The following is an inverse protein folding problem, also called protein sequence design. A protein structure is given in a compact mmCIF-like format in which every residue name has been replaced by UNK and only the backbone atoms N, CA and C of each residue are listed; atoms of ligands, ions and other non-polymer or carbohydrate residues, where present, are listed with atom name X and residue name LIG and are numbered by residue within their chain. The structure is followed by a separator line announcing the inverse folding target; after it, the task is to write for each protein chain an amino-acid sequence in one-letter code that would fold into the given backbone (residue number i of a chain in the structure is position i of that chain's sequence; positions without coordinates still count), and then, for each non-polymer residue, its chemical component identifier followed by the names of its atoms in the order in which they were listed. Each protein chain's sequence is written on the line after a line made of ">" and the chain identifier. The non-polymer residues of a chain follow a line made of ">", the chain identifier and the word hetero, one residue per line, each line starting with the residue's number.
data_IF_846723149020
#
_entry.id   IF_846723149020
#
_cell.length_a   1.000
_cell.length_b   1.000
_cell.length_c   1.000
_cell.angle_alpha   90.00
_cell.angle_beta   90.00
_cell.angle_gamma   90.00
#
_symmetry.space_group_name_H-M   'P 1'
#
loop_
_entity.id
_entity.type
_entity.pdbx_description
1 polymer ?
#
# COMPACT_ATOMS: atom_id res chain seq x y z
N UNK A 1 -63.37 -42.23 54.83
CA UNK A 1 -62.34 -42.81 54.93
C UNK A 1 -61.92 -43.05 53.54
N UNK A 2 -60.70 -43.09 53.13
CA UNK A 2 -59.89 -41.85 53.35
C UNK A 2 -59.31 -41.42 51.67
N UNK A 3 -58.81 -40.51 51.38
CA UNK A 3 -58.30 -39.43 50.40
C UNK A 3 -57.46 -40.51 49.32
N UNK A 4 -57.79 -39.81 48.07
CA UNK A 4 -57.02 -40.09 46.99
C UNK A 4 -55.73 -39.18 47.34
N UNK A 5 -54.13 -39.79 47.43
CA UNK A 5 -53.04 -39.43 46.77
C UNK A 5 -52.21 -40.21 45.45
N UNK A 6 -52.65 -39.35 44.45
CA UNK A 6 -51.98 -39.29 42.92
C UNK A 6 -50.82 -37.84 43.90
N UNK A 7 -49.66 -38.34 44.55
CA UNK A 7 -48.64 -37.76 44.63
C UNK A 7 -47.37 -37.28 43.38
N UNK A 8 -47.58 -36.28 43.36
CA UNK A 8 -47.24 -35.76 41.95
C UNK A 8 -45.83 -35.84 41.70
N UNK A 9 -45.15 -36.88 41.51
CA UNK A 9 -43.30 -37.37 40.89
C UNK A 9 -42.95 -36.28 39.74
N UNK A 10 -44.04 -35.93 38.80
CA UNK A 10 -43.46 -35.67 37.73
C UNK A 10 -43.28 -34.37 37.01
N UNK A 11 -42.93 -32.88 38.59
CA UNK A 11 -42.85 -31.44 38.20
C UNK A 11 -41.75 -31.26 38.13
N UNK A 12 -40.62 -32.03 39.04
CA UNK A 12 -39.27 -31.53 38.98
C UNK A 12 -38.27 -32.41 37.91
N UNK A 13 -38.75 -32.82 37.77
CA UNK A 13 -38.20 -33.52 36.08
C UNK A 13 -37.95 -32.81 34.59
N UNK A 14 -39.33 -32.13 34.74
CA UNK A 14 -40.16 -31.24 33.33
C UNK A 14 -39.35 -29.84 33.60
N UNK A 15 -39.02 -29.45 34.80
CA UNK A 15 -38.29 -27.79 34.97
C UNK A 15 -36.86 -28.33 34.27
N UNK A 16 -36.43 -29.33 35.13
CA UNK A 16 -35.20 -29.53 35.01
C UNK A 16 -34.37 -29.28 33.38
N UNK A 17 -35.58 -29.77 32.71
CA UNK A 17 -35.51 -30.32 31.45
C UNK A 17 -35.88 -28.81 29.99
N UNK A 18 -36.37 -28.04 30.75
CA UNK A 18 -36.91 -26.61 30.26
C UNK A 18 -35.91 -25.96 30.36
N UNK A 19 -34.94 -25.94 31.42
CA UNK A 19 -33.73 -25.64 32.08
C UNK A 19 -32.80 -25.79 31.09
N UNK A 20 -32.27 -27.16 31.12
CA UNK A 20 -31.14 -27.50 29.88
C UNK A 20 -31.53 -27.24 28.64
N UNK A 21 -32.79 -26.95 27.89
CA UNK A 21 -33.03 -26.29 27.01
C UNK A 21 -32.90 -25.19 26.46
N UNK A 22 -33.04 -24.49 27.66
CA UNK A 22 -32.77 -22.87 27.87
C UNK A 22 -31.55 -22.60 27.98
N UNK A 23 -31.17 -23.27 28.57
CA UNK A 23 -28.92 -22.98 28.30
C UNK A 23 -28.34 -23.55 26.81
N UNK A 24 -29.27 -24.68 26.38
CA UNK A 24 -28.51 -25.23 24.90
C UNK A 24 -28.65 -24.40 24.20
N UNK A 25 -30.25 -23.45 24.26
CA UNK A 25 -30.43 -22.74 23.32
C UNK A 25 -29.27 -21.18 23.39
N UNK A 26 -29.35 -20.97 24.26
CA UNK A 26 -28.20 -19.79 24.89
C UNK A 26 -26.59 -19.80 24.37
N UNK A 27 -26.51 -21.59 24.97
CA UNK A 27 -25.15 -21.83 23.97
C UNK A 27 -24.92 -21.66 22.73
N UNK A 28 -25.85 -22.29 22.19
CA UNK A 28 -25.55 -22.25 20.40
C UNK A 28 -25.67 -20.88 19.77
N UNK A 29 -26.54 -19.79 20.54
CA UNK A 29 -26.53 -18.43 20.10
C UNK A 29 -25.36 -17.76 20.28
N UNK A 30 -24.41 -18.13 21.63
CA UNK A 30 -23.20 -17.62 21.82
C UNK A 30 -22.31 -18.46 20.68
N UNK A 31 -22.40 -18.98 20.22
CA UNK A 31 -21.24 -20.24 19.16
C UNK A 31 -21.51 -19.51 18.43
N UNK A 32 -22.90 -19.13 17.74
CA UNK A 32 -23.22 -18.19 16.26
C UNK A 32 -22.94 -16.96 16.19
N UNK A 33 -22.57 -16.28 17.31
CA UNK A 33 -21.98 -14.58 17.87
C UNK A 33 -20.38 -14.84 17.73
N UNK A 34 -19.51 -15.88 18.36
CA UNK A 34 -18.70 -16.25 18.09
C UNK A 34 -17.77 -16.52 17.24
N UNK A 35 -18.59 -17.25 16.04
CA UNK A 35 -17.94 -17.70 14.98
C UNK A 35 -18.15 -16.42 14.00
N UNK A 36 -19.37 -15.73 14.06
CA UNK A 36 -19.29 -14.49 13.46
C UNK A 36 -18.35 -13.79 13.95
N UNK A 37 -17.74 -13.03 14.92
CA UNK A 37 -16.61 -12.53 15.60
C UNK A 37 -15.30 -13.31 15.34
N UNK A 38 -15.14 -14.38 15.07
CA UNK A 38 -14.22 -15.14 14.36
C UNK A 38 -14.07 -14.90 12.71
N UNK A 39 -14.91 -14.94 12.00
CA UNK A 39 -14.98 -14.25 10.89
C UNK A 39 -15.11 -12.80 10.88
N UNK A 40 -15.11 -11.75 11.10
CA UNK A 40 -14.56 -10.58 10.78
C UNK A 40 -13.12 -10.38 11.53
N UNK A 41 -12.89 -10.50 12.01
CA UNK A 41 -10.95 -11.04 12.88
C UNK A 41 -10.35 -11.10 11.55
N UNK A 42 -10.98 -12.99 11.43
CA UNK A 42 -10.00 -13.64 10.33
C UNK A 42 -9.76 -12.59 9.12
N UNK A 43 -10.77 -12.12 8.45
CA UNK A 43 -10.82 -10.90 7.64
C UNK A 43 -9.99 -9.48 7.63
N UNK A 44 -10.30 -9.02 8.71
CA UNK A 44 -9.71 -8.16 9.63
C UNK A 44 -7.94 -8.34 9.44
N UNK A 45 -7.52 -9.58 9.80
CA UNK A 45 -5.84 -10.14 10.14
C UNK A 45 -5.86 -10.26 8.58
N UNK A 46 -6.29 -10.61 8.07
CA UNK A 46 -5.85 -11.11 5.97
C UNK A 46 -5.66 -9.73 5.46
N UNK A 47 -5.97 -8.71 5.86
CA UNK A 47 -6.14 -7.34 5.50
C UNK A 47 -4.80 -6.73 6.03
N UNK A 48 -4.58 -7.50 7.51
CA UNK A 48 -2.93 -6.56 8.00
C UNK A 48 -1.89 -7.11 7.24
N UNK A 49 -2.46 -8.67 7.39
CA UNK A 49 -1.39 -9.26 6.90
C UNK A 49 -1.21 -8.70 4.97
N UNK A 50 -1.73 -8.73 4.44
CA UNK A 50 -1.62 -8.25 2.78
C UNK A 50 -0.53 -6.87 3.17
N UNK A 51 -1.07 -6.09 3.94
CA UNK A 51 -0.79 -4.56 4.18
C UNK A 51 0.98 -4.66 4.02
N UNK A 52 1.02 -5.60 5.80
CA UNK A 52 2.66 -5.44 5.55
C UNK A 52 4.06 -6.22 4.88
N UNK A 53 3.26 -7.18 3.90
CA UNK A 53 3.82 -7.67 2.69
C UNK A 53 3.95 -6.78 1.73
N UNK A 54 3.21 -5.51 2.01
CA UNK A 54 3.53 -4.57 0.60
C UNK A 54 4.58 -3.71 1.55
N UNK A 55 4.43 -3.10 2.78
CA UNK A 55 5.47 -2.53 3.13
C UNK A 55 6.97 -3.34 2.99
N UNK A 56 6.87 -4.17 3.28
CA UNK A 56 8.07 -5.26 2.95
C UNK A 56 8.49 -4.93 1.38
N UNK A 57 7.37 -5.07 0.71
CA UNK A 57 8.45 -5.12 -1.01
C UNK A 57 8.42 -3.81 -1.18
N UNK A 58 8.31 -2.80 -0.57
CA UNK A 58 8.31 -1.05 -0.67
C UNK A 58 10.04 -1.30 -0.02
N UNK A 59 10.25 -1.83 1.20
CA UNK A 59 11.44 -1.99 1.98
C UNK A 59 12.69 -2.82 0.66
N UNK A 60 12.53 -3.72 0.30
CA UNK A 60 13.22 -4.38 -0.50
C UNK A 60 13.74 -3.55 -1.62
N UNK A 61 12.70 -2.74 -2.27
CA UNK A 61 13.77 -1.93 -3.62
C UNK A 61 14.81 -1.44 -2.83
N UNK A 62 16.03 -1.36 -3.82
CA UNK A 62 17.61 -0.59 -3.85
C UNK A 62 17.01 0.09 -4.75
N UNK A 63 18.32 0.76 -4.39
CA UNK A 63 18.07 2.59 -5.23
C UNK A 63 19.42 3.06 -5.22
N UNK A 64 20.06 3.46 -6.60
CA UNK A 64 19.20 3.48 -7.84
C UNK A 64 18.59 2.80 -8.90
N UNK A 65 17.49 2.70 -9.44
CA UNK A 65 17.13 2.24 -10.63
C UNK A 65 17.95 1.91 -11.34
N UNK A 66 18.29 0.77 -11.73
CA UNK A 66 19.59 0.87 -12.75
C UNK A 66 18.84 0.50 -13.81
N UNK A 67 17.60 -0.23 -14.33
CA UNK A 67 17.48 -1.04 -15.59
C UNK A 67 16.06 -0.70 -15.86
N UNK A 68 15.98 -0.76 -17.77
CA UNK A 68 14.76 -0.52 -17.96
C UNK A 68 13.65 -1.34 -17.20
N UNK A 69 14.11 -2.78 -16.76
CA UNK A 69 13.23 -4.14 -16.83
C UNK A 69 13.20 -3.71 -14.72
N UNK A 70 14.00 -3.04 -14.21
CA UNK A 70 13.79 -2.69 -13.01
C UNK A 70 12.84 -1.21 -12.69
N UNK A 71 13.18 -0.62 -13.62
CA UNK A 71 11.01 0.22 -13.84
C UNK A 71 10.16 -0.20 -14.43
N UNK A 72 10.42 -1.24 -14.96
CA UNK A 72 8.82 -1.67 -15.57
C UNK A 72 8.85 -2.80 -14.05
N UNK A 73 9.33 -3.13 -12.92
CA UNK A 73 9.42 -4.29 -12.21
C UNK A 73 8.62 -3.55 -10.60
N UNK A 74 9.19 -2.11 -10.28
CA UNK A 74 8.39 -0.94 -10.00
C UNK A 74 7.02 -0.49 -10.04
N UNK A 75 7.26 -0.05 -11.39
CA UNK A 75 5.26 -0.06 -11.83
C UNK A 75 4.78 -0.79 -11.40
N UNK A 76 4.93 -2.24 -11.83
CA UNK A 76 4.25 -2.71 -11.47
C UNK A 76 4.09 -3.33 -9.82
N UNK A 77 4.88 -3.29 -8.94
CA UNK A 77 5.15 -3.20 -7.56
C UNK A 77 4.16 -2.23 -7.06
N UNK A 78 3.87 -1.20 -7.47
CA UNK A 78 3.41 0.20 -7.37
C UNK A 78 1.86 -0.18 -6.96
N UNK A 79 0.90 -0.27 -6.07
CA UNK A 79 -0.14 -0.24 -5.86
C UNK A 79 -0.86 0.98 -4.68
N UNK A 80 -2.12 0.85 -5.21
CA UNK A 80 -2.67 1.92 -4.29
C UNK A 80 -2.61 1.69 -2.90
N UNK A 81 -3.04 0.75 -2.27
CA UNK A 81 -1.98 -0.11 -0.77
C UNK A 81 -0.83 0.78 -0.61
N UNK A 82 0.16 0.74 -1.36
CA UNK A 82 1.62 0.93 -0.88
C UNK A 82 2.04 1.93 -1.60
N UNK A 83 1.25 2.95 -2.50
CA UNK A 83 1.95 4.10 -3.09
C UNK A 83 2.25 5.01 -2.11
N UNK A 84 1.45 5.09 -1.04
CA UNK A 84 1.99 6.12 -0.18
C UNK A 84 3.94 6.18 0.42
N UNK A 85 3.78 4.56 0.86
CA UNK A 85 5.33 4.00 1.35
C UNK A 85 6.41 4.26 0.36
N UNK A 86 5.47 4.23 -0.76
CA UNK A 86 7.14 4.35 -2.52
C UNK A 86 7.28 6.01 -2.23
N UNK A 87 6.14 7.11 -1.93
CA UNK A 87 6.10 8.36 -1.98
C UNK A 87 7.02 8.63 -1.04
N UNK A 88 7.28 8.40 0.46
CA UNK A 88 7.57 8.67 1.55
C UNK A 88 9.27 8.08 1.13
N UNK A 89 9.37 6.92 1.06
CA UNK A 89 10.79 6.40 0.52
C UNK A 89 11.73 7.31 -0.26
N UNK A 90 10.82 7.57 -1.46
CA UNK A 90 11.50 8.35 -2.65
C UNK A 90 12.28 9.70 -1.60
N UNK A 91 10.65 10.22 -1.24
CA UNK A 91 10.98 11.70 -0.53
C UNK A 91 11.95 11.33 0.43
N UNK A 92 12.33 10.80 1.21
CA UNK A 92 13.56 10.37 1.85
C UNK A 92 15.28 10.52 0.82
N UNK A 93 14.80 9.82 0.44
CA UNK A 93 16.18 9.75 -1.03
C UNK A 93 16.43 11.62 -1.31
N UNK A 94 15.21 11.78 -1.73
CA UNK A 94 15.25 13.46 -2.74
C UNK A 94 15.50 14.55 -1.34
N UNK A 95 15.19 14.10 -0.05
CA UNK A 95 15.70 15.10 0.77
C UNK A 95 16.98 15.45 1.23
N UNK A 96 18.14 14.12 0.56
CA UNK A 96 19.14 14.48 1.42
C UNK A 96 19.89 15.38 0.84
N UNK A 97 19.47 16.15 -0.29
CA UNK A 97 20.68 16.76 -1.08
C UNK A 97 20.37 17.50 -2.26
N UNK A 98 20.41 18.09 -2.77
CA UNK A 98 19.94 19.25 -3.71
C UNK A 98 19.02 18.21 -4.89
N UNK A 99 17.95 18.47 -5.27
CA UNK A 99 17.12 17.94 -6.30
C UNK A 99 18.30 16.88 -7.65
N UNK A 100 19.19 17.75 -8.33
CA UNK A 100 19.79 17.54 -9.26
C UNK A 100 20.76 16.54 -8.56
N UNK A 101 21.27 16.21 -7.34
CA UNK A 101 22.59 15.08 -6.45
C UNK A 101 21.45 14.16 -6.16
N UNK A 102 20.37 14.51 -5.62
CA UNK A 102 19.20 13.30 -5.19
C UNK A 102 18.64 12.43 -5.78
N UNK A 103 18.43 13.07 -7.13
CA UNK A 103 17.76 12.33 -8.48
C UNK A 103 18.60 11.04 -8.63
N UNK A 104 20.12 11.61 -8.67
CA UNK A 104 20.76 10.55 -8.93
C UNK A 104 21.28 9.09 -8.72
N UNK A 105 20.52 9.10 -6.96
CA UNK A 105 20.49 8.38 -6.05
C UNK A 105 18.84 7.71 -6.83
N UNK A 106 17.92 8.10 -7.31
CA UNK A 106 16.67 7.36 -7.29
C UNK A 106 16.94 6.78 -9.12
N UNK A 107 17.43 7.22 -9.94
CA UNK A 107 17.70 6.48 -11.14
C UNK A 107 18.89 6.82 -11.35
N UNK A 108 19.38 5.37 -11.94
CA UNK A 108 20.91 5.55 -12.48
C UNK A 108 21.45 6.53 -13.80
N UNK A 109 22.59 6.40 -13.75
CA UNK A 109 23.49 7.12 -15.02
C UNK A 109 22.39 6.58 -16.32
N UNK A 110 22.56 4.92 -15.90
CA UNK A 110 22.09 4.60 -17.58
C UNK A 110 20.49 4.76 -17.57
N UNK A 111 19.48 4.74 -17.05
CA UNK A 111 18.24 5.24 -16.70
C UNK A 111 18.37 6.61 -17.52
N UNK A 112 19.37 8.05 -16.73
CA UNK A 112 18.95 9.22 -16.87
C UNK A 112 19.90 9.28 -18.31
N UNK A 113 20.80 8.30 -19.06
CA UNK A 113 20.89 8.25 -20.50
C UNK A 113 20.07 7.84 -21.18
N UNK A 114 19.32 6.86 -21.09
CA UNK A 114 18.53 6.33 -21.61
C UNK A 114 17.07 6.90 -21.95
N UNK A 115 16.32 7.28 -20.40
CA UNK A 115 15.25 8.41 -20.48
C UNK A 115 15.10 10.04 -20.58
N UNK A 116 13.80 10.16 -21.57
CA UNK A 116 13.46 11.78 -20.70
C UNK A 116 11.93 11.54 -20.66
N UNK A 117 11.39 12.45 -20.22
CA UNK A 117 9.96 12.97 -19.78
C UNK A 117 8.91 12.48 -20.70
N UNK A 118 9.20 12.40 -22.03
CA UNK A 118 8.62 12.68 -23.33
C UNK A 118 8.73 11.33 -24.31
N UNK A 119 9.44 10.53 -23.92
CA UNK A 119 10.50 10.06 -25.10
C UNK A 119 11.02 10.35 -26.19
N UNK A 120 11.48 11.21 -26.44
CA UNK A 120 11.37 11.97 -27.69
C UNK A 120 12.76 11.92 -28.02
N UNK A 121 13.89 12.30 -29.08
CA UNK A 121 15.54 11.98 -29.51
C UNK A 121 15.41 10.55 -29.26
N UNK A 122 14.97 9.29 -29.48
CA UNK A 122 15.25 8.30 -29.12
C UNK A 122 15.35 7.42 -27.94
N UNK A 123 14.64 8.01 -26.76
CA UNK A 123 14.78 7.44 -25.84
C UNK A 123 13.14 7.39 -24.95
N UNK A 124 13.58 6.81 -23.92
CA UNK A 124 12.17 6.50 -23.62
C UNK A 124 11.67 7.15 -22.35
N UNK A 125 10.55 7.31 -22.55
CA UNK A 125 9.39 8.14 -21.86
C UNK A 125 9.33 7.83 -20.30
N UNK A 126 9.85 8.15 -19.81
CA UNK A 126 9.35 8.09 -17.98
C UNK A 126 7.79 8.16 -17.70
N UNK A 127 7.27 9.40 -18.23
CA UNK A 127 5.47 8.90 -18.42
C UNK A 127 4.34 8.17 -19.01
N UNK A 128 5.69 6.97 -19.86
CA UNK A 128 4.69 5.80 -20.13
C UNK A 128 4.49 4.97 -18.58
N UNK A 129 5.45 5.17 -17.17
CA UNK A 129 5.64 4.77 -16.04
C UNK A 129 3.92 5.08 -15.37
N UNK A 130 2.99 4.78 -15.74
CA UNK A 130 1.82 5.75 -15.12
C UNK A 130 1.93 5.68 -13.87
N UNK A 131 2.50 5.00 -13.18
CA UNK A 131 2.58 4.89 -11.66
C UNK A 131 3.85 5.04 -10.96
N UNK A 132 5.01 4.97 -11.29
CA UNK A 132 6.07 5.17 -11.16
C UNK A 132 6.09 6.66 -11.08
N UNK A 133 6.30 7.32 -12.60
CA UNK A 133 6.24 8.45 -12.60
C UNK A 133 5.52 9.66 -11.78
N UNK A 134 4.25 9.28 -11.69
CA UNK A 134 3.12 10.34 -10.94
C UNK A 134 4.00 10.34 -9.29
N UNK A 135 4.37 9.07 -8.66
CA UNK A 135 5.03 9.13 -7.60
C UNK A 135 6.19 10.00 -7.02
N UNK A 136 7.21 9.63 -8.43
CA UNK A 136 8.35 10.52 -8.07
C UNK A 136 8.23 12.09 -8.24
N UNK A 137 7.20 12.37 -9.37
CA UNK A 137 6.60 14.11 -9.58
C UNK A 137 6.02 14.25 -7.46
N UNK A 138 5.41 13.71 -7.26
CA UNK A 138 4.65 13.79 -5.80
C UNK A 138 5.81 14.02 -4.90
N UNK A 139 6.80 12.85 -4.65
CA UNK A 139 7.96 12.73 -3.91
C UNK A 139 8.94 14.27 -4.03
N UNK A 140 9.21 14.58 -5.22
CA UNK A 140 10.09 15.90 -5.20
C UNK A 140 9.02 16.98 -5.20
N UNK A 141 7.72 17.18 -5.04
CA UNK A 141 7.00 18.13 -4.81
C UNK A 141 6.53 18.40 -3.17
N UNK A 142 6.87 17.14 -2.36
CA UNK A 142 7.07 17.80 -0.99
C UNK A 142 8.69 17.54 -0.58
N UNK A 143 9.62 17.57 -1.21
CA UNK A 143 10.77 18.04 -0.67
C UNK A 143 10.94 19.82 -1.28
N UNK A 144 10.43 20.15 -2.41
CA UNK A 144 11.08 21.55 -2.63
C UNK A 144 9.35 21.99 -2.79
N UNK A 145 8.06 21.94 -1.50
CA UNK A 145 7.21 22.65 -1.88
C UNK A 145 7.22 24.28 -2.29
N UNK A 146 8.34 25.09 -1.76
CA UNK A 146 8.15 26.79 -2.61
C UNK A 146 9.24 26.49 -3.87
N UNK A 147 9.43 25.87 -4.56
CA UNK A 147 9.29 25.74 -6.04
C UNK A 147 8.07 25.40 -7.00
N UNK A 148 6.75 24.89 -6.18
CA UNK A 148 5.89 24.36 -6.60
C UNK A 148 4.66 24.70 -6.05
N UNK A 149 4.79 25.91 -5.90
CA UNK A 149 3.28 26.75 -5.87
C UNK A 149 2.87 27.19 -6.73
N UNK A 150 2.14 26.63 -7.36
CA UNK A 150 1.57 27.06 -8.54
C UNK A 150 0.93 26.17 -9.39
N UNK A 151 0.08 26.31 -10.09
CA UNK A 151 -1.23 25.14 -11.29
C UNK A 151 0.22 25.35 -12.47
N UNK A 152 1.49 25.31 -12.24
CA UNK A 152 2.27 24.38 -13.31
C UNK A 152 2.97 23.40 -12.93
N UNK A 153 2.99 23.06 -11.45
CA UNK A 153 3.78 21.91 -11.33
C UNK A 153 4.05 20.74 -11.76
N UNK A 154 3.28 20.43 -12.81
CA UNK A 154 3.70 19.94 -14.22
C UNK A 154 4.80 19.77 -15.03
N UNK A 155 4.48 21.90 -15.37
CA UNK A 155 5.00 22.27 -16.25
C UNK A 155 6.67 22.09 -16.06
N UNK A 156 6.73 23.16 -14.35
CA UNK A 156 8.27 23.33 -14.22
C UNK A 156 8.92 22.22 -13.46
N UNK A 157 8.15 20.71 -12.93
CA UNK A 157 8.89 19.48 -13.01
C UNK A 157 9.53 19.26 -14.36
N UNK A 158 8.71 19.04 -15.37
CA UNK A 158 9.29 18.72 -16.64
C UNK A 158 10.21 19.62 -17.45
N UNK A 159 10.01 20.48 -17.31
CA UNK A 159 11.06 21.42 -17.37
C UNK A 159 12.59 21.47 -16.81
N UNK A 160 12.78 20.93 -15.42
CA UNK A 160 13.56 20.87 -14.81
C UNK A 160 13.81 19.29 -15.08
N UNK A 161 13.21 18.33 -15.22
CA UNK A 161 13.57 16.73 -15.62
C UNK A 161 14.41 17.54 -17.55
N UNK A 162 13.33 17.38 -18.39
CA UNK A 162 14.17 17.48 -19.75
C UNK A 162 15.25 18.21 -19.60
N UNK A 163 15.74 19.50 -18.96
CA UNK A 163 17.21 20.34 -18.67
C UNK A 163 18.09 19.38 -17.87
N UNK A 164 17.33 18.39 -17.09
CA UNK A 164 18.53 17.46 -15.85
C UNK A 164 18.58 16.64 -17.13
N UNK A 165 18.29 15.65 -17.83
CA UNK A 165 18.38 14.94 -18.91
C UNK A 165 18.81 15.46 -20.04
N UNK A 166 18.80 16.50 -20.85
CA UNK A 166 19.40 17.06 -21.57
C UNK A 166 20.45 17.22 -21.00
N UNK A 167 21.21 18.17 -20.06
CA UNK A 167 22.31 18.48 -19.37
C UNK A 167 23.67 17.22 -18.99
N UNK A 168 22.94 15.73 -18.49
CA UNK A 168 23.66 14.55 -17.89
C UNK A 168 23.61 13.88 -19.10
N UNK A 169 23.22 14.24 -20.56
CA UNK A 169 23.16 12.82 -21.41
C UNK A 169 24.42 13.62 -22.64
N UNK A 170 25.09 14.86 -21.99
CA UNK A 170 26.39 15.32 -22.95
C UNK A 170 27.40 15.08 -22.82
N UNK A 171 27.62 14.01 -21.72
CA UNK A 171 29.12 13.23 -21.70
C UNK A 171 29.19 11.71 -22.23
N UNK A 172 28.58 11.29 -22.97
CA UNK A 172 29.01 10.11 -23.52
C UNK A 172 30.26 10.24 -24.42
N UNK A 173 31.34 9.90 -24.61
CA UNK A 173 32.58 9.73 -25.43
C UNK A 173 32.36 8.86 -26.76
#
# INVERSE_FOLDING_TARGET
>A
MEKIMKDNGAVPQMDAIEDLRNEVAQLQRSVEQLKDAVAAQTAYIKILIKNSVDATKVDEWEFPIQSPMELLKMEGDIKTRNRGIFVQKLRKILSETSLSKSIKKVLSRDIISTNNVDGVSGKDGLKTFKTFFPILLEAISLVNPATFLGISLQKMTKEFFDEFFAKNTKHLP
#
